data_IF_769997058665
#
_entry.id   IF_769997058665
#
_cell.length_a   1.000
_cell.length_b   1.000
_cell.length_c   1.000
_cell.angle_alpha   90.00
_cell.angle_beta   90.00
_cell.angle_gamma   90.00
#
_symmetry.space_group_name_H-M   'P 1'
#
loop_
_entity.id
_entity.type
_entity.pdbx_description
1 polymer ?
#
# COMPACT_ATOMS: atom_id res chain seq x y z
N UNK A 1 -11.23 4.40 -51.88
CA UNK A 1 -10.82 5.57 -52.15
C UNK A 1 -10.67 6.54 -51.14
N UNK A 2 -9.33 6.88 -51.07
CA UNK A 2 -8.34 7.49 -52.32
C UNK A 2 -7.22 7.63 -50.35
N UNK A 3 -5.70 6.94 -50.32
CA UNK A 3 -5.00 6.60 -50.97
C UNK A 3 -4.09 8.32 -51.17
N UNK A 4 -2.80 8.07 -50.23
CA UNK A 4 -1.48 8.75 -50.73
C UNK A 4 -1.07 10.26 -49.61
N UNK A 5 -0.49 10.66 -49.56
CA UNK A 5 1.07 10.12 -49.91
C UNK A 5 2.14 10.72 -48.51
N UNK A 6 2.93 9.84 -48.33
CA UNK A 6 4.63 10.06 -48.04
C UNK A 6 5.23 11.35 -48.45
N UNK A 7 6.23 11.64 -47.87
CA UNK A 7 7.41 12.86 -48.62
C UNK A 7 8.29 12.41 -47.35
N UNK A 8 9.44 11.73 -47.94
CA UNK A 8 11.10 12.13 -47.25
C UNK A 8 11.67 13.01 -47.86
N UNK A 9 12.50 13.95 -46.64
CA UNK A 9 13.71 14.52 -47.06
C UNK A 9 14.91 14.22 -46.11
N UNK A 10 16.16 13.51 -46.77
CA UNK A 10 17.26 13.24 -46.16
C UNK A 10 18.00 14.78 -47.15
N UNK A 11 18.80 15.02 -46.22
CA UNK A 11 20.03 15.90 -46.65
C UNK A 11 21.13 15.72 -45.98
N UNK A 12 22.22 15.45 -46.25
CA UNK A 12 23.55 14.99 -46.45
C UNK A 12 24.06 16.42 -45.95
N UNK A 13 25.47 16.86 -45.45
CA UNK A 13 26.28 17.62 -45.70
C UNK A 13 27.40 17.25 -44.86
N UNK A 14 28.65 17.20 -45.21
CA UNK A 14 30.24 16.78 -45.17
C UNK A 14 31.03 18.10 -44.95
N UNK A 15 32.00 17.62 -44.33
CA UNK A 15 33.41 18.63 -44.83
C UNK A 15 34.08 19.00 -43.14
N UNK A 16 35.04 19.22 -42.85
CA UNK A 16 36.17 18.81 -42.99
C UNK A 16 37.19 19.82 -42.99
N UNK A 17 38.19 19.34 -41.74
CA UNK A 17 39.89 19.88 -42.13
C UNK A 17 40.05 21.58 -41.37
N UNK A 18 41.03 21.79 -41.13
CA UNK A 18 42.44 21.11 -40.19
C UNK A 18 43.29 21.97 -39.47
N UNK A 19 44.45 21.37 -38.84
CA UNK A 19 46.01 21.48 -38.47
C UNK A 19 45.87 22.59 -37.65
N UNK A 20 46.41 22.84 -36.12
CA UNK A 20 47.96 21.92 -36.12
C UNK A 20 48.59 23.45 -35.56
N UNK A 21 49.40 23.71 -34.17
CA UNK A 21 50.69 23.86 -33.97
C UNK A 21 50.80 23.88 -32.64
N UNK A 22 51.82 22.77 -31.85
CA UNK A 22 52.77 22.71 -30.97
C UNK A 22 52.99 23.82 -30.01
N UNK A 23 53.49 22.82 -28.50
CA UNK A 23 54.40 23.81 -27.97
C UNK A 23 53.85 23.54 -26.33
N UNK A 24 54.25 23.52 -25.25
CA UNK A 24 55.28 22.83 -24.92
C UNK A 24 55.20 22.11 -23.57
N UNK A 25 56.45 21.34 -22.78
CA UNK A 25 56.64 20.51 -22.18
C UNK A 25 56.04 20.87 -20.34
N UNK A 26 55.44 20.42 -19.49
CA UNK A 26 55.57 20.63 -18.35
C UNK A 26 54.72 18.98 -17.45
N UNK A 27 55.64 17.79 -17.14
CA UNK A 27 55.21 16.78 -16.67
C UNK A 27 55.48 16.58 -15.12
N UNK A 28 55.43 16.24 -14.23
CA UNK A 28 54.03 15.81 -13.73
C UNK A 28 53.91 16.01 -11.96
N UNK A 29 52.52 15.81 -11.99
CA UNK A 29 52.16 15.63 -10.16
C UNK A 29 51.06 14.43 -10.57
N UNK A 30 51.29 12.97 -9.56
CA UNK A 30 50.16 11.96 -9.58
C UNK A 30 49.42 12.84 -8.39
N UNK A 31 48.74 12.12 -8.12
CA UNK A 31 48.09 11.72 -6.53
C UNK A 31 46.63 12.17 -6.32
N UNK A 32 45.67 11.47 -6.86
CA UNK A 32 44.54 11.57 -6.50
C UNK A 32 43.46 10.73 -7.00
N UNK A 33 43.35 9.34 -5.92
CA UNK A 33 42.10 8.20 -6.03
C UNK A 33 41.37 8.71 -6.60
N UNK A 34 40.02 7.31 -7.18
CA UNK A 34 38.92 7.74 -7.47
C UNK A 34 38.09 8.14 -6.14
N UNK A 35 37.39 9.31 -6.52
CA UNK A 35 36.45 9.31 -5.29
C UNK A 35 35.36 8.83 -4.90
N UNK A 36 35.38 8.00 -4.08
CA UNK A 36 34.02 7.42 -3.47
C UNK A 36 33.19 8.29 -3.76
N UNK A 37 31.68 7.82 -4.80
CA UNK A 37 30.90 7.95 -5.25
C UNK A 37 30.13 8.08 -3.96
N UNK A 38 29.76 9.54 -3.06
CA UNK A 38 28.81 9.53 -2.31
C UNK A 38 27.43 9.05 -2.54
N UNK A 39 27.35 8.02 -1.99
CA UNK A 39 25.87 6.99 -2.05
C UNK A 39 25.03 7.98 -1.24
N UNK A 40 24.36 9.04 -2.27
CA UNK A 40 23.62 9.82 -1.94
C UNK A 40 22.35 8.73 -1.38
N UNK A 41 22.37 8.12 -0.09
CA UNK A 41 20.77 7.92 0.32
C UNK A 41 20.12 8.85 0.31
N UNK A 42 19.10 8.36 -0.35
CA UNK A 42 17.59 8.74 -0.79
C UNK A 42 17.27 8.53 0.59
N UNK A 43 16.80 9.44 1.68
CA UNK A 43 15.70 9.16 2.43
C UNK A 43 14.55 8.55 2.38
N UNK A 44 14.44 7.30 2.62
CA UNK A 44 13.48 5.89 2.47
C UNK A 44 12.67 7.01 4.14
N UNK A 45 12.02 7.65 3.30
CA UNK A 45 10.74 7.73 3.95
C UNK A 45 9.32 6.89 4.09
N UNK A 46 9.16 6.88 5.33
CA UNK A 46 8.87 5.66 5.45
C UNK A 46 7.14 5.22 4.51
N UNK A 47 7.05 5.00 3.65
CA UNK A 47 6.30 4.94 2.94
C UNK A 47 4.45 4.31 3.12
N UNK A 48 3.94 4.97 3.76
CA UNK A 48 2.57 4.44 4.00
C UNK A 48 1.34 4.04 3.45
N UNK A 49 0.91 2.65 3.21
CA UNK A 49 -0.50 1.99 2.73
C UNK A 49 -1.44 1.75 3.83
N UNK A 50 -2.74 2.41 3.40
CA UNK A 50 -4.12 2.06 3.69
C UNK A 50 -4.76 0.99 2.76
N UNK A 51 -5.12 -0.22 3.22
CA UNK A 51 -5.31 -1.67 2.72
C UNK A 51 -6.88 -1.84 3.59
N UNK A 52 -8.13 -1.95 2.58
CA UNK A 52 -9.46 -2.19 4.00
C UNK A 52 -10.31 -2.79 3.21
N UNK A 53 -11.24 -3.81 3.13
CA UNK A 53 -12.59 -3.91 2.92
C UNK A 53 -13.14 -4.00 3.79
N UNK A 54 -14.65 -3.45 2.89
CA UNK A 54 -15.82 -2.95 3.05
C UNK A 54 -16.69 -3.38 3.11
N UNK A 55 -18.12 -3.21 3.39
CA UNK A 55 -19.34 -3.99 2.94
C UNK A 55 -20.35 -3.12 2.74
N UNK A 56 -20.37 -1.93 3.93
CA UNK A 56 -21.58 -1.00 4.00
C UNK A 56 -21.03 0.53 4.05
N UNK A 57 -19.19 0.73 3.73
CA UNK A 57 -18.62 1.96 3.63
C UNK A 57 -18.29 2.35 5.10
N UNK A 58 -18.54 1.66 6.18
CA UNK A 58 -18.30 2.04 7.29
C UNK A 58 -16.38 2.27 7.13
N UNK A 59 -16.04 1.01 7.09
CA UNK A 59 -15.14 0.79 7.03
C UNK A 59 -13.84 1.59 5.96
N UNK A 60 -14.49 1.75 4.90
CA UNK A 60 -14.17 3.20 3.95
C UNK A 60 -14.15 4.25 4.49
N UNK A 61 -15.02 4.59 5.24
CA UNK A 61 -14.99 6.21 5.91
C UNK A 61 -13.71 5.93 6.62
N UNK A 62 -13.71 5.43 8.14
CA UNK A 62 -12.47 5.36 8.07
C UNK A 62 -10.98 5.43 7.81
N UNK A 63 -10.95 4.64 7.04
CA UNK A 63 -9.96 4.21 5.78
C UNK A 63 -9.29 5.69 5.35
N UNK A 64 -10.24 6.92 5.03
CA UNK A 64 -10.17 7.72 4.44
C UNK A 64 -9.39 8.85 5.34
N UNK A 65 -10.35 8.69 6.91
CA UNK A 65 -9.85 9.69 7.55
C UNK A 65 -7.95 8.99 8.01
N UNK A 66 -8.35 7.90 7.83
CA UNK A 66 -6.66 7.51 7.72
C UNK A 66 -5.15 8.37 6.76
N UNK A 67 -6.22 7.60 5.18
CA UNK A 67 -5.07 8.06 4.51
C UNK A 67 -4.86 9.52 5.00
N UNK A 68 -5.70 10.27 4.56
CA UNK A 68 -5.59 11.77 4.89
C UNK A 68 -4.43 12.30 6.58
N UNK A 69 -4.61 11.63 7.36
CA UNK A 69 -4.12 12.36 8.32
C UNK A 69 -2.50 11.21 8.33
N UNK A 70 -2.19 10.36 7.70
CA UNK A 70 -1.03 9.80 7.52
C UNK A 70 -0.77 10.04 6.43
N UNK A 71 -0.73 11.08 4.93
CA UNK A 71 -0.83 11.02 3.41
C UNK A 71 -0.54 9.65 2.84
N UNK A 72 -0.88 8.73 3.19
CA UNK A 72 -0.97 7.61 2.76
C UNK A 72 -1.87 7.12 1.47
N UNK A 73 -0.87 5.81 0.66
CA UNK A 73 -1.38 5.58 -0.42
C UNK A 73 -3.16 4.63 0.23
N UNK A 74 -4.35 4.64 -0.53
CA UNK A 74 -5.24 3.78 -0.12
C UNK A 74 -5.37 2.62 -1.26
N UNK A 75 -6.08 1.22 -0.79
CA UNK A 75 -6.58 0.39 -1.80
C UNK A 75 -7.76 -0.24 -0.71
N UNK A 76 -9.04 -0.37 -1.81
CA UNK A 76 -10.09 -0.66 -1.35
C UNK A 76 -9.93 -2.33 -1.61
N UNK A 77 -9.98 -3.33 -1.23
CA UNK A 77 -9.95 -4.77 -1.03
C UNK A 77 -11.36 -4.95 -2.30
N UNK A 78 -10.93 -5.23 -3.55
CA UNK A 78 -12.18 -6.10 -4.35
C UNK A 78 -12.06 -7.56 -4.64
N UNK A 79 -13.21 -8.79 -4.41
CA UNK A 79 -13.35 -9.56 -4.45
C UNK A 79 -13.45 -9.93 -5.93
N UNK A 80 -13.00 -11.11 -6.91
CA UNK A 80 -13.38 -11.20 -8.32
C UNK A 80 -14.82 -11.43 -8.25
N UNK A 81 -15.48 -12.31 -7.70
CA UNK A 81 -16.60 -12.67 -7.27
C UNK A 81 -17.31 -11.66 -6.15
N UNK A 82 -18.25 -10.67 -6.52
CA UNK A 82 -18.87 -10.00 -5.31
C UNK A 82 -19.35 -10.43 -4.47
N UNK A 83 -19.64 -10.28 -3.73
CA UNK A 83 -20.34 -10.84 -2.70
C UNK A 83 -22.26 -10.13 -2.45
N UNK A 84 -22.87 -10.70 -2.23
CA UNK A 84 -24.09 -11.00 -2.81
C UNK A 84 -25.19 -9.79 -1.65
N UNK A 85 -25.79 -8.91 -2.55
CA UNK A 85 -26.62 -7.72 -1.87
C UNK A 85 -27.38 -7.33 -0.62
N UNK A 86 -27.82 -8.74 -0.69
CA UNK A 86 -28.70 -9.15 0.73
C UNK A 86 -27.97 -9.20 2.14
N UNK A 87 -27.79 -8.57 2.72
CA UNK A 87 -27.73 -9.03 4.15
C UNK A 87 -26.88 -9.63 4.69
N UNK A 88 -28.75 -11.01 4.54
CA UNK A 88 -28.26 -11.92 5.29
C UNK A 88 -27.77 -13.51 4.30
N UNK A 89 -27.48 -12.67 2.93
CA UNK A 89 -26.78 -14.07 1.92
C UNK A 89 -25.11 -13.68 2.10
N UNK A 90 -25.01 -12.48 2.62
CA UNK A 90 -23.45 -12.30 3.07
C UNK A 90 -22.96 -12.99 4.26
N UNK A 91 -24.33 -13.11 5.05
CA UNK A 91 -23.80 -13.33 6.86
C UNK A 91 -23.80 -14.40 6.51
N UNK A 92 -24.15 -15.23 5.95
CA UNK A 92 -24.40 -16.91 5.80
C UNK A 92 -23.27 -17.21 4.66
N UNK A 93 -22.48 -16.86 3.62
CA UNK A 93 -21.93 -17.08 2.94
C UNK A 93 -20.04 -16.61 3.09
N UNK A 94 -20.60 -15.48 4.14
CA UNK A 94 -19.10 -15.49 5.05
C UNK A 94 -18.61 -16.18 6.28
N UNK A 95 -19.80 -16.64 7.12
CA UNK A 95 -19.68 -17.78 7.89
C UNK A 95 -19.09 -18.79 7.36
N UNK A 96 -19.55 -19.49 5.66
CA UNK A 96 -18.67 -21.00 5.13
C UNK A 96 -17.70 -20.22 4.65
N UNK A 97 -17.15 -19.27 4.41
CA UNK A 97 -16.10 -18.78 3.69
C UNK A 97 -14.77 -18.85 5.19
N UNK A 98 -15.45 -18.62 6.19
CA UNK A 98 -14.73 -18.37 7.43
C UNK A 98 -14.30 -19.84 8.11
N UNK A 99 -15.42 -20.64 8.01
CA UNK A 99 -15.39 -22.12 8.47
C UNK A 99 -14.50 -23.08 8.01
N UNK A 100 -14.22 -22.78 6.27
CA UNK A 100 -13.67 -23.68 5.63
C UNK A 100 -12.05 -23.13 5.14
N UNK A 101 -12.07 -21.42 5.98
CA UNK A 101 -10.65 -21.11 5.49
C UNK A 101 -10.54 -20.31 4.45
N UNK A 102 -11.54 -19.94 3.76
CA UNK A 102 -11.82 -19.97 2.25
C UNK A 102 -10.67 -18.29 2.19
N UNK A 103 -10.30 -18.15 1.21
CA UNK A 103 -9.62 -16.71 0.85
C UNK A 103 -9.70 -16.37 -0.77
N UNK A 104 -11.18 -15.61 -0.59
CA UNK A 104 -11.49 -15.09 -1.93
C UNK A 104 -10.95 -14.58 -2.64
N UNK A 105 -10.56 -14.61 -4.19
CA UNK A 105 -10.12 -13.85 -5.18
C UNK A 105 -10.17 -12.41 -5.43
N UNK A 106 -8.77 -11.68 -4.70
CA UNK A 106 -8.98 -9.99 -5.12
C UNK A 106 -8.90 -10.09 -6.74
N UNK A 107 -9.85 -8.63 -6.87
CA UNK A 107 -9.23 -8.16 -8.13
C UNK A 107 -7.99 -7.09 -8.07
N UNK A 108 -7.90 -6.27 -7.54
CA UNK A 108 -6.26 -5.76 -6.84
C UNK A 108 -5.06 -6.25 -6.44
N UNK A 109 -4.36 -5.77 -7.19
CA UNK A 109 -2.82 -6.26 -6.92
C UNK A 109 -1.96 -4.86 -6.52
N UNK A 110 -1.40 -5.15 -5.98
CA UNK A 110 -0.65 -3.81 -4.91
C UNK A 110 0.46 -4.54 -5.64
N UNK A 111 1.15 -3.38 -6.90
CA UNK A 111 2.71 -3.96 -7.82
C UNK A 111 3.50 -3.90 -6.89
N UNK A 112 3.92 -2.22 -6.25
CA UNK A 112 5.26 -2.58 -5.25
C UNK A 112 4.87 -2.09 -3.91
N UNK A 113 4.11 -3.36 -3.27
CA UNK A 113 4.40 -3.52 -1.96
C UNK A 113 4.86 -3.61 -1.32
N UNK A 114 6.36 -3.77 -1.96
CA UNK A 114 8.07 -4.12 -1.33
C UNK A 114 8.26 -2.70 -0.32
N UNK A 115 7.87 -1.66 -1.08
CA UNK A 115 7.93 -0.05 -0.61
C UNK A 115 7.36 0.31 0.45
N UNK A 116 6.63 -0.28 0.97
CA UNK A 116 5.95 0.04 2.26
C UNK A 116 6.34 -0.73 3.19
N UNK A 117 6.53 0.25 4.32
CA UNK A 117 6.76 -0.03 5.41
C UNK A 117 6.07 -0.40 6.86
N UNK A 118 5.00 0.76 6.26
CA UNK A 118 3.78 0.85 7.74
C UNK A 118 2.65 0.68 7.02
N UNK A 119 1.41 -0.41 7.05
CA UNK A 119 0.51 -0.70 6.36
C UNK A 119 -0.52 -0.43 7.20
N UNK A 120 -1.56 0.08 7.16
CA UNK A 120 -2.98 -0.30 7.97
C UNK A 120 -4.01 -0.64 7.36
N UNK A 121 -4.30 -1.81 8.33
CA UNK A 121 -4.93 -2.85 7.57
C UNK A 121 -6.34 -2.97 8.33
N UNK A 122 -7.41 -2.57 7.08
CA UNK A 122 -9.10 -2.26 7.73
C UNK A 122 -10.32 -3.70 7.56
N UNK A 123 -10.53 -3.71 8.25
CA UNK A 123 -11.78 -4.97 8.08
C UNK A 123 -13.00 -4.28 9.06
N UNK A 124 -14.30 -5.03 8.15
CA UNK A 124 -15.31 -4.94 9.48
C UNK A 124 -15.48 -6.26 10.12
N UNK A 125 -15.36 -6.50 11.33
CA UNK A 125 -15.90 -7.78 12.07
C UNK A 125 -16.67 -8.31 11.73
N UNK A 126 -16.41 -10.12 10.96
CA UNK A 126 -17.35 -10.50 10.53
C UNK A 126 -17.08 -12.06 11.29
N UNK A 127 -18.15 -12.65 11.72
CA UNK A 127 -18.13 -13.30 12.49
C UNK A 127 -17.04 -13.56 13.91
N UNK A 128 -16.66 -12.67 14.54
CA UNK A 128 -15.72 -12.14 15.02
C UNK A 128 -14.38 -12.76 14.64
N UNK A 129 -14.17 -12.47 13.69
CA UNK A 129 -12.82 -12.06 12.97
C UNK A 129 -12.57 -11.29 11.78
N UNK A 130 -11.52 -10.89 10.84
CA UNK A 130 -11.71 -10.33 9.61
C UNK A 130 -12.69 -10.87 9.08
N UNK A 131 -12.43 -10.17 7.64
CA UNK A 131 -13.68 -10.22 6.94
C UNK A 131 -12.36 -11.03 5.90
N UNK A 132 -12.77 -12.24 5.08
CA UNK A 132 -12.34 -13.09 4.56
C UNK A 132 -11.08 -12.53 3.69
N UNK A 133 -11.79 -11.46 2.49
CA UNK A 133 -11.23 -10.93 1.91
C UNK A 133 -9.67 -10.37 2.39
N UNK A 134 -9.53 -9.71 3.42
CA UNK A 134 -8.23 -9.14 4.04
C UNK A 134 -7.44 -10.55 4.81
N UNK A 135 -8.08 -11.88 4.89
CA UNK A 135 -7.05 -12.69 4.73
C UNK A 135 -6.40 -13.08 4.21
N UNK A 136 -6.99 -12.90 2.51
CA UNK A 136 -6.29 -12.86 0.94
C UNK A 136 -5.19 -12.28 1.40
N UNK A 137 -5.55 -11.02 1.49
CA UNK A 137 -4.30 -10.15 1.48
C UNK A 137 -3.76 -10.18 1.86
N UNK A 138 -3.10 -10.40 3.19
CA UNK A 138 -2.81 -10.97 4.23
C UNK A 138 -1.57 -12.21 4.02
N UNK A 139 -1.90 -13.14 3.53
CA UNK A 139 -1.44 -13.85 2.70
C UNK A 139 -1.02 -14.34 1.43
N UNK A 140 -1.06 -12.95 0.20
CA UNK A 140 -0.55 -12.35 -0.84
C UNK A 140 0.78 -11.71 -0.73
N UNK A 141 1.17 -11.22 0.04
CA UNK A 141 2.32 -10.63 -0.05
C UNK A 141 2.95 -10.73 1.44
N UNK A 142 5.00 -10.45 1.49
CA UNK A 142 5.44 -10.31 2.21
C UNK A 142 5.64 -9.43 3.14
N UNK A 143 5.02 -9.53 4.73
CA UNK A 143 4.61 -9.00 5.96
C UNK A 143 6.06 -8.50 6.92
N UNK A 144 8.24 -8.93 6.24
CA UNK A 144 8.61 -9.96 7.21
C UNK A 144 8.94 -8.12 7.35
N UNK A 145 9.02 -7.86 8.73
CA UNK A 145 9.78 -6.44 9.18
C UNK A 145 8.69 -5.01 9.11
N UNK A 146 7.50 -5.26 8.16
CA UNK A 146 7.04 -4.09 8.48
C UNK A 146 6.12 -4.09 9.76
N UNK A 147 5.36 -2.95 10.10
CA UNK A 147 4.68 -2.51 10.40
C UNK A 147 3.34 -2.62 10.14
N UNK A 148 2.54 -3.39 10.88
CA UNK A 148 0.97 -3.21 10.64
C UNK A 148 0.12 -3.00 11.75
N UNK A 149 -0.76 -2.63 11.17
CA UNK A 149 -1.40 -0.90 12.18
C UNK A 149 -2.77 -1.44 11.61
N UNK A 150 -3.92 -2.67 12.83
CA UNK A 150 -5.04 -2.42 12.41
C UNK A 150 -6.55 -1.53 12.38
N UNK A 151 -7.04 -1.39 11.75
CA UNK A 151 -8.43 -0.61 12.19
C UNK A 151 -9.56 -1.58 12.10
N UNK A 152 -10.56 -1.65 13.13
CA UNK A 152 -12.04 -2.66 13.09
C UNK A 152 -12.94 -1.85 13.04
N UNK A 153 -13.78 -2.50 12.31
CA UNK A 153 -15.84 -1.21 12.74
C UNK A 153 -16.38 -3.04 12.74
N UNK A 154 -17.18 -2.64 13.83
CA UNK A 154 -18.26 -4.01 14.19
C UNK A 154 -19.44 -2.83 14.57
N UNK A 155 -20.66 -3.92 14.55
CA UNK A 155 -22.21 -3.92 14.40
C UNK A 155 -22.17 -3.80 16.33
N UNK A 156 -21.41 -4.46 17.08
CA UNK A 156 -21.65 -5.02 18.43
C UNK A 156 -20.65 -5.53 18.92
N UNK A 157 -20.09 -6.41 17.82
CA UNK A 157 -19.06 -7.59 18.44
C UNK A 157 -17.52 -7.04 19.08
N UNK A 158 -17.07 -5.63 19.05
CA UNK A 158 -16.21 -5.12 19.37
C UNK A 158 -14.54 -6.00 18.46
N UNK A 159 -14.03 -5.63 18.82
CA UNK A 159 -12.20 -5.97 17.66
C UNK A 159 -12.14 -7.75 17.50
N UNK A 160 -13.08 -8.52 19.01
CA UNK A 160 -12.60 -10.10 18.86
C UNK A 160 -11.32 -10.69 18.70
N UNK A 161 -11.49 -11.07 17.45
CA UNK A 161 -10.22 -12.11 17.08
C UNK A 161 -9.60 -11.45 15.91
N UNK A 162 -10.37 -9.77 15.12
CA UNK A 162 -9.25 -9.56 14.29
C UNK A 162 -8.06 -9.32 14.20
N UNK A 163 -7.43 -8.46 15.12
CA UNK A 163 -6.10 -8.32 15.16
C UNK A 163 -5.39 -9.48 15.54
N UNK A 164 -5.69 -10.17 16.19
CA UNK A 164 -4.89 -11.63 16.91
C UNK A 164 -4.52 -12.49 15.22
N UNK A 165 -6.02 -12.95 15.08
CA UNK A 165 -6.01 -13.92 13.53
C UNK A 165 -4.80 -12.74 12.18
N UNK A 166 -5.20 -11.45 12.45
CA UNK A 166 -4.40 -11.00 11.38
C UNK A 166 -2.81 -11.33 11.87
N UNK A 167 -2.33 -11.12 12.98
CA UNK A 167 -1.09 -11.39 13.54
C UNK A 167 -0.53 -12.91 13.13
N UNK A 168 -1.65 -14.07 13.57
CA UNK A 168 -1.45 -15.15 12.77
C UNK A 168 -0.97 -15.23 11.28
N UNK A 169 -1.55 -14.46 10.72
CA UNK A 169 -1.37 -15.08 8.97
C UNK A 169 -0.05 -14.45 8.93
N UNK A 170 0.75 -13.27 9.92
CA UNK A 170 2.08 -12.38 9.19
C UNK A 170 2.57 -12.23 10.65
N UNK A 171 3.52 -13.55 10.89
CA UNK A 171 3.81 -13.52 11.91
C UNK A 171 5.35 -12.92 12.13
N UNK A 172 5.81 -12.43 11.15
CA UNK A 172 7.48 -11.77 10.84
C UNK A 172 6.74 -9.96 11.06
N UNK A 173 5.91 -10.08 10.97
CA UNK A 173 5.52 -8.57 11.12
C UNK A 173 5.49 -7.59 12.47
N UNK A 174 5.70 -6.64 12.40
CA UNK A 174 5.59 -5.41 13.46
C UNK A 174 4.08 -5.22 14.18
N UNK A 175 3.06 -5.35 14.80
CA UNK A 175 1.88 -5.41 15.32
C UNK A 175 1.75 -3.98 16.15
N UNK A 176 1.03 -3.30 15.32
CA UNK A 176 0.74 -2.06 16.37
C UNK A 176 -0.86 -2.02 17.23
N UNK A 177 -1.19 -1.40 17.84
CA UNK A 177 -2.49 -1.63 18.72
C UNK A 177 -3.61 -1.10 17.97
N UNK A 178 -4.57 -2.08 17.70
CA UNK A 178 -5.67 -1.81 16.68
C UNK A 178 -6.29 -0.28 17.24
N UNK A 179 -7.11 0.17 16.01
CA UNK A 179 -8.62 0.91 16.15
C UNK A 179 -9.57 0.22 16.37
N UNK A 180 -11.00 0.45 17.09
CA UNK A 180 -11.84 -0.37 16.88
C UNK A 180 -12.75 0.78 17.32
N UNK A 181 -13.51 0.23 16.06
CA UNK A 181 -14.60 1.81 16.11
C UNK A 181 -16.09 0.91 15.75
N UNK A 182 -17.38 1.58 16.88
CA UNK A 182 -18.53 0.54 16.38
C UNK A 182 -19.17 1.72 15.35
N UNK A 183 -19.83 1.01 14.23
CA UNK A 183 -20.53 1.41 13.50
C UNK A 183 -21.32 3.06 13.33
N UNK A 184 -22.28 2.80 14.57
CA UNK A 184 -23.30 3.83 15.07
C UNK A 184 -22.04 5.39 15.44
N UNK A 185 -20.68 5.17 16.08
CA UNK A 185 -20.32 5.98 16.28
C UNK A 185 -18.93 6.67 15.33
N UNK A 186 -19.31 5.78 14.21
CA UNK A 186 -18.28 5.99 13.09
C UNK A 186 -18.18 7.92 12.65
N UNK A 187 -19.87 8.44 12.19
CA UNK A 187 -19.88 9.42 12.15
C UNK A 187 -19.14 10.30 12.76
N UNK A 188 -18.83 10.35 14.20
CA UNK A 188 -18.33 11.09 15.28
C UNK A 188 -16.96 11.03 15.67
N UNK A 189 -16.46 10.42 14.73
CA UNK A 189 -14.98 9.45 14.83
C UNK A 189 -13.59 9.66 14.45
N UNK A 190 -14.09 10.74 13.46
CA UNK A 190 -13.00 11.73 12.68
C UNK A 190 -11.79 11.75 13.62
N UNK A 191 -11.86 12.93 14.70
CA UNK A 191 -10.88 13.41 15.42
C UNK A 191 -9.98 12.23 16.31
N UNK A 192 -10.86 11.36 16.73
CA UNK A 192 -10.55 10.04 17.49
C UNK A 192 -9.53 9.29 16.65
N UNK A 193 -10.09 9.18 15.55
CA UNK A 193 -9.29 8.14 14.28
C UNK A 193 -8.01 9.18 13.56
N UNK A 194 -8.21 10.27 13.84
CA UNK A 194 -6.82 11.64 12.74
C UNK A 194 -5.83 11.31 14.18
N UNK A 195 -6.46 11.74 15.34
CA UNK A 195 -5.34 11.60 16.82
C UNK A 195 -4.88 10.45 16.65
N UNK A 196 -5.51 9.18 16.56
CA UNK A 196 -4.88 7.59 17.21
C UNK A 196 -4.22 7.22 15.58
N UNK A 197 -3.85 7.76 14.39
CA UNK A 197 -3.61 7.61 13.14
C UNK A 197 -1.90 8.34 13.49
N UNK A 198 -2.28 9.84 14.54
CA UNK A 198 -0.61 10.36 14.37
C UNK A 198 -0.14 9.73 15.51
N UNK A 199 -0.66 9.54 16.24
CA UNK A 199 -0.13 8.65 17.68
C UNK A 199 1.05 7.54 17.03
N UNK A 200 0.08 6.29 16.22
CA UNK A 200 0.04 5.33 15.83
C UNK A 200 1.90 5.49 14.43
N UNK A 201 1.95 6.76 13.86
CA UNK A 201 2.73 6.94 13.60
C UNK A 201 4.11 7.42 13.87
N UNK A 202 4.25 7.83 15.32
CA UNK A 202 4.52 8.69 16.17
C UNK A 202 4.85 10.02 15.86
N UNK A 203 3.71 10.70 14.89
CA UNK A 203 3.76 12.31 14.66
C UNK A 203 2.87 12.46 16.10
N UNK A 204 3.65 13.97 16.32
CA UNK A 204 3.45 15.11 17.30
C UNK A 204 1.90 15.67 16.41
#
# INVERSE_FOLDING_TARGET
MNKRNILKTLVTGLSMLALAACGDAGRPKEAGGPAEGEKIMSESGNKTLVVYFTRSGRTRQVAHWIQDAAQADLVELKTVTAYPAGYQAVVDQARKEIDAGVKPALQNKIENFAEYDTIFVGTPNWWSTMAPPVATFLTSYDFTGKTVIPFVTHGGGGEARCASDMKTLCPKANFKAPLVLRDSRIPDSMDETVNWTKAALGKK
#
